data_IF_773078505741
#
_entry.id   IF_773078505741
#
_cell.length_a   1.000
_cell.length_b   1.000
_cell.length_c   1.000
_cell.angle_alpha   90.00
_cell.angle_beta   90.00
_cell.angle_gamma   90.00
#
_symmetry.space_group_name_H-M   'P 1'
#
loop_
_entity.id
_entity.type
_entity.pdbx_description
1 polymer ?
#
# COMPACT_ATOMS: atom_id res chain seq x y z
N UNK A 1 -19.49 12.42 -11.33
CA UNK A 1 -18.99 10.87 -11.21
C UNK A 1 -18.56 11.24 -9.40
N UNK A 2 -19.35 10.64 -8.59
CA UNK A 2 -19.83 11.27 -7.21
C UNK A 2 -18.85 10.15 -6.81
N UNK A 3 -16.97 11.07 -6.02
CA UNK A 3 -16.38 10.30 -5.27
C UNK A 3 -16.99 9.37 -4.10
N UNK A 4 -16.86 8.58 -4.64
CA UNK A 4 -17.35 7.45 -2.87
C UNK A 4 -16.43 7.60 -2.06
N UNK A 5 -16.27 7.92 -0.43
CA UNK A 5 -15.63 7.68 0.34
C UNK A 5 -16.04 7.08 1.76
N UNK A 6 -15.28 5.79 2.01
CA UNK A 6 -15.80 4.81 2.87
C UNK A 6 -14.86 5.35 4.52
N UNK A 7 -15.90 5.19 5.42
CA UNK A 7 -14.85 5.42 6.24
C UNK A 7 -14.53 4.34 7.44
N UNK A 8 -13.26 4.31 7.62
CA UNK A 8 -13.05 3.14 8.53
C UNK A 8 -12.86 3.57 9.93
N UNK A 9 -12.80 2.93 11.01
CA UNK A 9 -12.95 3.51 12.94
C UNK A 9 -11.63 2.69 12.95
N UNK A 10 -10.48 3.08 13.48
CA UNK A 10 -9.27 1.79 14.12
C UNK A 10 -9.19 3.30 15.39
N UNK A 11 -9.06 2.08 16.74
CA UNK A 11 -9.11 2.55 17.78
C UNK A 11 -8.90 4.16 17.99
N UNK A 12 -10.14 4.63 17.75
CA UNK A 12 -10.41 5.83 17.82
C UNK A 12 -9.89 7.35 16.62
N UNK A 13 -9.91 6.62 15.41
CA UNK A 13 -9.02 7.20 14.52
C UNK A 13 -10.41 6.94 13.69
N UNK A 14 -11.09 8.11 12.91
CA UNK A 14 -11.58 7.98 11.49
C UNK A 14 -10.73 8.25 10.31
N UNK A 15 -10.61 7.22 9.77
CA UNK A 15 -9.70 6.80 8.53
C UNK A 15 -11.07 7.13 7.29
N UNK A 16 -10.65 7.89 6.76
CA UNK A 16 -11.27 8.46 5.28
C UNK A 16 -10.38 8.05 3.91
N UNK A 17 -11.27 6.36 3.12
CA UNK A 17 -10.83 5.69 2.09
C UNK A 17 -11.29 6.27 1.02
N UNK A 18 -10.57 6.96 -0.50
CA UNK A 18 -11.44 7.19 -1.29
C UNK A 18 -10.61 6.46 -2.31
N UNK A 19 -11.43 6.12 -3.71
CA UNK A 19 -11.07 5.46 -4.65
C UNK A 19 -10.11 5.23 -5.45
N UNK A 20 -9.27 6.48 -5.21
CA UNK A 20 -7.80 6.54 -6.10
C UNK A 20 -6.52 5.95 -4.97
N UNK A 21 -7.02 5.51 -3.21
CA UNK A 21 -6.32 5.12 -2.36
C UNK A 21 -5.07 3.64 -2.73
N UNK A 22 -4.02 4.04 -2.30
CA UNK A 22 -3.24 2.80 -2.36
C UNK A 22 -3.13 2.72 -0.87
N UNK A 23 -3.85 1.24 -0.91
CA UNK A 23 -3.50 0.95 0.59
C UNK A 23 -2.46 -0.51 0.09
N UNK A 24 -1.49 -0.33 1.37
CA UNK A 24 -0.22 -0.91 1.46
C UNK A 24 -0.28 -1.71 2.71
N UNK A 25 0.01 -2.96 3.07
CA UNK A 25 -0.30 -3.95 4.05
C UNK A 25 1.57 -4.12 4.33
N UNK A 26 2.22 -4.32 5.38
CA UNK A 26 3.82 -4.87 5.67
C UNK A 26 3.78 -5.90 6.63
N UNK A 27 3.72 -7.10 6.54
CA UNK A 27 4.76 -8.05 7.83
C UNK A 27 5.69 -7.77 7.94
N UNK A 28 6.01 -7.81 9.20
CA UNK A 28 7.57 -7.40 9.50
C UNK A 28 8.10 -8.42 10.74
N UNK A 29 8.96 -9.50 9.88
CA UNK A 29 10.25 -10.12 10.42
C UNK A 29 11.16 -9.76 10.70
N UNK A 30 12.13 -10.33 11.92
CA UNK A 30 13.17 -10.27 12.31
C UNK A 30 14.31 -10.00 11.78
N UNK A 31 14.54 -10.46 10.27
CA UNK A 31 15.17 -10.19 9.45
C UNK A 31 14.83 -10.08 7.95
N UNK A 32 13.65 -10.66 7.44
CA UNK A 32 12.87 -10.19 6.29
C UNK A 32 11.18 -9.65 6.67
N UNK A 33 11.15 -9.02 5.27
CA UNK A 33 10.17 -8.32 5.64
C UNK A 33 9.21 -8.47 4.59
N UNK A 34 7.64 -8.44 4.21
CA UNK A 34 6.98 -8.70 3.11
C UNK A 34 5.74 -7.17 2.81
N UNK A 35 5.51 -7.17 2.04
CA UNK A 35 4.87 -5.88 1.78
C UNK A 35 4.01 -6.29 0.29
N UNK A 36 2.88 -5.46 0.81
CA UNK A 36 1.76 -6.14 -0.17
C UNK A 36 1.05 -4.84 -0.67
N UNK A 37 0.53 -4.60 -1.88
CA UNK A 37 -0.28 -3.40 -2.10
C UNK A 37 -1.92 -4.06 -2.88
N UNK A 38 -2.62 -3.48 -2.23
CA UNK A 38 -3.86 -3.56 -2.90
C UNK A 38 -5.30 -2.24 -3.40
N UNK A 39 -5.14 -1.67 -4.04
CA UNK A 39 -6.40 -1.04 -4.11
C UNK A 39 -7.64 -1.40 -3.28
N UNK A 40 -8.54 -0.05 -2.92
CA UNK A 40 -9.70 -0.38 -1.99
C UNK A 40 -10.98 -1.04 -2.17
N UNK A 41 -10.73 -1.34 -3.80
CA UNK A 41 -11.47 -2.97 -3.69
C UNK A 41 -10.72 -4.30 -3.49
N UNK A 42 -9.71 -4.63 -2.78
CA UNK A 42 -9.02 -5.30 -2.69
C UNK A 42 -8.23 -6.50 -3.48
N UNK A 43 -8.32 -5.75 -4.95
CA UNK A 43 -7.31 -6.37 -5.90
C UNK A 43 -5.95 -5.97 -5.57
N UNK A 44 -5.18 -7.08 -5.58
CA UNK A 44 -3.76 -7.25 -5.46
C UNK A 44 -2.95 -6.10 -6.44
N UNK A 45 -2.39 -5.35 -6.10
CA UNK A 45 -1.65 -4.43 -7.58
C UNK A 45 -0.40 -4.64 -7.57
N UNK A 46 0.67 -4.88 -8.67
CA UNK A 46 1.60 -5.10 -9.04
C UNK A 46 2.09 -6.83 -9.38
N UNK A 47 3.39 -7.42 -9.30
CA UNK A 47 3.46 -8.73 -9.18
C UNK A 47 2.96 -9.81 -7.71
N UNK A 48 2.92 -8.70 -6.61
CA UNK A 48 2.06 -10.02 -5.60
C UNK A 48 2.65 -9.26 -4.32
N UNK A 49 3.51 -9.80 -3.53
CA UNK A 49 4.68 -9.50 -2.17
C UNK A 49 5.61 -8.96 -2.83
N UNK A 50 6.07 -8.19 -2.15
CA UNK A 50 7.38 -7.63 -2.35
C UNK A 50 8.67 -7.62 -0.78
N UNK A 51 9.72 -8.79 -1.34
CA UNK A 51 10.37 -8.73 0.16
C UNK A 51 11.36 -7.80 0.15
N UNK A 52 11.96 -7.35 1.49
CA UNK A 52 12.87 -6.57 1.36
C UNK A 52 13.78 -6.87 3.35
N UNK A 53 14.78 -6.43 3.05
CA UNK A 53 15.73 -7.39 4.57
C UNK A 53 15.38 -5.71 5.51
N UNK A 54 15.59 -6.27 6.90
CA UNK A 54 15.67 -5.54 8.03
C UNK A 54 16.86 -4.61 7.76
N UNK A 55 17.63 -3.78 6.85
CA UNK A 55 18.60 -3.24 6.65
C UNK A 55 17.42 -1.37 5.96
N UNK A 56 18.30 0.03 6.30
CA UNK A 56 17.75 0.89 5.83
C UNK A 56 17.55 0.29 4.54
N UNK A 57 18.90 0.28 3.98
CA UNK A 57 18.58 0.10 2.76
C UNK A 57 17.07 -0.90 2.13
N UNK A 58 16.99 -1.79 2.96
CA UNK A 58 15.63 -2.52 2.34
C UNK A 58 14.49 -1.86 2.53
N UNK A 59 14.56 -0.84 3.18
CA UNK A 59 13.23 -0.11 3.65
C UNK A 59 12.59 0.97 2.63
N UNK A 60 14.27 1.68 2.21
CA UNK A 60 14.03 2.31 1.28
C UNK A 60 13.68 1.86 -0.19
N UNK A 61 13.99 0.32 -0.40
CA UNK A 61 13.71 -0.01 -1.59
C UNK A 61 12.42 -0.40 -1.59
N UNK A 62 12.07 -1.01 -0.61
CA UNK A 62 10.12 -0.91 -0.09
C UNK A 62 9.53 0.43 -0.53
N UNK A 63 9.86 1.51 0.34
CA UNK A 63 9.74 2.68 -0.42
C UNK A 63 9.56 3.01 -1.89
N UNK A 64 10.69 2.71 -2.56
CA UNK A 64 10.43 2.75 -4.20
C UNK A 64 9.63 2.09 -4.57
N UNK A 65 9.17 0.60 -4.39
CA UNK A 65 8.25 -0.16 -4.81
C UNK A 65 6.92 0.85 -4.31
N UNK A 66 6.66 0.68 -3.39
CA UNK A 66 5.25 1.67 -3.16
C UNK A 66 4.87 2.77 -4.48
N UNK A 67 6.02 3.99 -4.20
CA UNK A 67 6.03 4.87 -4.93
C UNK A 67 6.28 4.95 -6.36
N UNK A 68 6.37 3.33 -6.80
CA UNK A 68 6.61 2.93 -8.14
C UNK A 68 4.84 2.64 -8.90
N UNK A 69 4.32 1.78 -7.62
CA UNK A 69 2.70 1.59 -7.37
C UNK A 69 1.87 2.53 -7.76
N UNK A 70 2.16 3.50 -6.59
CA UNK A 70 1.24 4.62 -6.38
C UNK A 70 1.21 6.11 -7.67
N UNK A 71 2.81 5.98 -8.59
CA UNK A 71 2.47 6.70 -9.63
C UNK A 71 1.63 5.38 -10.97
N UNK A 72 1.98 4.65 -11.07
CA UNK A 72 1.06 3.89 -11.37
C UNK A 72 -0.73 3.75 -11.65
N UNK A 73 -0.89 3.87 -10.37
CA UNK A 73 -1.99 4.28 -10.33
C UNK A 73 -2.81 5.75 -10.43
N UNK A 74 -2.11 6.08 -10.64
CA UNK A 74 -2.41 7.80 -10.79
C UNK A 74 -2.45 7.92 -12.82
N UNK A 75 -1.57 7.06 -13.37
CA UNK A 75 -1.72 7.08 -14.60
C UNK A 75 -2.73 6.45 -16.12
N UNK A 76 -3.55 5.23 -14.98
CA UNK A 76 -4.65 4.66 -15.29
C UNK A 76 -6.03 5.36 -14.68
N UNK A 77 -5.68 6.30 -14.89
CA UNK A 77 -7.67 7.15 -14.41
C UNK A 77 -7.22 7.79 -16.25
#
# INVERSE_FOLDING_TARGET
MELTQKQVNVENQAIFIADDMLIVGCDIGSETHYIRAIDVRGRVLGYGTFEFSNTSEGFENARAWVLKLAAKMKRNR
#
